data_IF_757694592201
#
_entry.id   IF_757694592201
#
_cell.length_a   1.000
_cell.length_b   1.000
_cell.length_c   1.000
_cell.angle_alpha   90.00
_cell.angle_beta   90.00
_cell.angle_gamma   90.00
#
_symmetry.space_group_name_H-M   'P 1'
#
loop_
_entity.id
_entity.type
_entity.pdbx_description
1 polymer ?
#
# COMPACT_ATOMS: atom_id res chain seq x y z
N UNK A 1 -10.69 -24.22 22.88
CA UNK A 1 -10.17 -24.51 21.66
C UNK A 1 -10.02 -23.44 20.80
N UNK A 2 -8.36 -22.78 20.54
CA UNK A 2 -8.41 -21.14 20.30
C UNK A 2 -8.93 -21.45 18.55
N UNK A 3 -9.76 -19.99 18.38
CA UNK A 3 -10.11 -20.29 17.14
C UNK A 3 -9.12 -19.09 16.63
N UNK A 4 -8.09 -19.26 15.80
CA UNK A 4 -7.31 -18.49 15.59
C UNK A 4 -8.36 -17.77 13.99
N UNK A 5 -8.61 -16.84 14.46
CA UNK A 5 -9.13 -15.57 13.46
C UNK A 5 -7.89 -15.74 12.49
N UNK A 6 -8.37 -16.19 11.33
CA UNK A 6 -7.60 -15.88 10.07
C UNK A 6 -8.11 -14.43 9.71
N UNK A 7 -7.43 -13.48 10.00
CA UNK A 7 -7.63 -12.23 9.82
C UNK A 7 -6.64 -12.77 8.45
N UNK A 8 -7.71 -12.77 7.30
CA UNK A 8 -7.18 -12.49 5.54
C UNK A 8 -6.61 -11.14 5.83
N UNK A 9 -5.79 -10.85 5.33
CA UNK A 9 -5.10 -9.40 5.40
C UNK A 9 -5.32 -9.84 3.53
N UNK A 10 -6.33 -9.01 3.48
CA UNK A 10 -6.59 -8.26 1.87
C UNK A 10 -5.90 -7.53 1.65
N UNK A 11 -4.99 -8.16 1.30
CA UNK A 11 -4.09 -7.57 -0.12
C UNK A 11 -4.26 -7.01 -1.48
N UNK A 12 -3.87 -5.25 -1.26
CA UNK A 12 -4.48 -4.62 -2.79
C UNK A 12 -3.85 -4.91 -3.86
N UNK A 13 -4.07 -5.52 -4.60
CA UNK A 13 -3.35 -5.72 -6.00
C UNK A 13 -4.13 -5.06 -7.64
N UNK A 14 -3.37 -4.67 -8.40
CA UNK A 14 -4.06 -3.98 -9.30
C UNK A 14 -2.64 -3.76 -10.50
N UNK A 15 -3.56 -4.64 -11.98
CA UNK A 15 -2.52 -4.66 -12.80
C UNK A 15 -1.02 -5.15 -12.58
N UNK A 16 -1.08 -6.56 -11.72
CA UNK A 16 0.49 -7.65 -11.00
C UNK A 16 1.21 -6.40 -10.67
N UNK A 17 0.71 -5.25 -10.04
CA UNK A 17 1.51 -4.70 -9.15
C UNK A 17 0.67 -4.95 -7.57
N UNK A 18 1.35 -5.01 -6.68
CA UNK A 18 0.74 -5.12 -5.37
C UNK A 18 1.15 -3.96 -4.54
N UNK A 19 0.30 -3.61 -3.48
CA UNK A 19 0.57 -2.75 -2.52
C UNK A 19 1.27 -2.93 -0.97
N UNK A 20 2.56 -2.27 -1.11
CA UNK A 20 3.26 -2.23 0.00
C UNK A 20 3.00 -1.02 1.63
N UNK A 21 3.20 -1.13 2.33
CA UNK A 21 3.53 -0.45 2.80
C UNK A 21 4.90 -0.33 4.09
N UNK A 22 5.74 0.56 4.00
CA UNK A 22 7.09 0.96 4.75
C UNK A 22 6.87 2.12 6.03
N UNK A 23 7.76 1.83 6.82
CA UNK A 23 8.07 2.71 7.96
C UNK A 23 9.14 3.14 7.58
N UNK A 24 9.23 4.63 7.15
CA UNK A 24 10.72 5.60 6.95
C UNK A 24 10.88 6.59 7.98
N UNK A 25 11.96 6.27 8.39
CA UNK A 25 12.45 7.75 9.61
C UNK A 25 12.91 8.52 8.24
N UNK A 26 12.35 9.89 7.99
CA UNK A 26 12.72 11.09 7.16
C UNK A 26 13.75 11.89 8.36
N UNK A 27 14.48 13.02 7.64
CA UNK A 27 15.33 13.66 8.45
C UNK A 27 15.38 14.62 9.15
N UNK A 28 13.69 14.71 9.26
CA UNK A 28 13.49 15.65 10.40
C UNK A 28 13.71 14.19 11.49
N UNK A 29 13.84 13.22 11.81
CA UNK A 29 13.13 12.46 12.89
C UNK A 29 12.05 12.05 13.14
N UNK A 30 11.04 12.24 12.52
CA UNK A 30 9.49 11.97 12.20
C UNK A 30 10.08 9.90 11.52
N UNK A 31 8.95 9.43 12.13
CA UNK A 31 8.25 8.25 11.39
C UNK A 31 7.38 8.58 10.13
N UNK A 32 7.20 8.04 9.40
CA UNK A 32 5.92 8.42 8.55
C UNK A 32 5.75 6.63 8.18
N UNK A 33 4.74 6.47 7.76
CA UNK A 33 4.39 5.42 6.91
C UNK A 33 3.79 5.43 5.22
N UNK A 34 5.03 4.74 4.19
CA UNK A 34 4.91 5.00 2.56
C UNK A 34 4.07 3.87 2.39
N UNK A 35 3.30 4.55 1.43
CA UNK A 35 2.50 2.88 0.58
C UNK A 35 2.47 2.84 -0.99
N UNK A 36 3.41 2.07 -1.14
CA UNK A 36 4.04 2.08 -2.93
C UNK A 36 3.44 0.70 -3.43
N UNK A 37 3.58 0.87 -4.75
CA UNK A 37 3.30 -0.06 -5.45
C UNK A 37 4.27 -1.23 -6.32
N UNK A 38 4.25 -2.13 -6.34
CA UNK A 38 5.28 -3.20 -6.71
C UNK A 38 5.27 -4.30 -7.46
N UNK A 39 5.72 -4.24 -8.62
CA UNK A 39 5.79 -5.72 -8.98
C UNK A 39 5.88 -7.47 -8.56
N UNK A 40 7.58 -6.74 -8.00
CA UNK A 40 8.03 -8.05 -7.15
C UNK A 40 8.10 -7.36 -5.34
N UNK A 41 8.29 -8.66 -4.83
CA UNK A 41 8.15 -8.49 -3.42
C UNK A 41 9.60 -7.54 -3.16
N UNK A 42 9.32 -6.75 -2.59
CA UNK A 42 10.09 -5.62 -2.32
C UNK A 42 11.30 -6.41 -1.08
N UNK A 43 12.25 -5.74 -0.86
CA UNK A 43 13.82 -6.42 0.49
C UNK A 43 12.97 -5.44 1.76
N UNK A 44 11.92 -4.56 1.27
CA UNK A 44 11.44 -3.71 2.68
C UNK A 44 10.27 -3.34 2.44
N UNK A 45 9.57 -3.45 3.46
CA UNK A 45 8.21 -3.11 3.15
C UNK A 45 6.83 -4.53 3.72
N UNK A 46 5.78 -4.76 3.99
CA UNK A 46 4.58 -5.55 4.03
C UNK A 46 3.97 -5.36 3.14
N UNK A 47 3.26 -6.48 2.52
CA UNK A 47 2.22 -6.39 1.70
C UNK A 47 0.75 -5.33 2.81
N UNK A 48 0.02 -4.52 2.07
CA UNK A 48 -1.15 -4.07 3.03
C UNK A 48 -2.45 -4.10 1.85
N UNK A 49 -3.99 -3.71 2.59
CA UNK A 49 -4.79 -3.49 2.13
C UNK A 49 -4.71 -2.05 1.65
N UNK A 50 -5.39 -1.78 0.66
CA UNK A 50 -6.09 -0.20 0.23
C UNK A 50 -6.17 0.93 1.62
N UNK A 51 -5.40 1.66 2.28
CA UNK A 51 -5.65 2.37 3.43
C UNK A 51 -7.13 3.60 2.98
N UNK A 52 -7.44 3.67 4.17
CA UNK A 52 -8.54 3.97 4.38
C UNK A 52 -8.64 5.62 3.49
N UNK A 53 -9.39 6.18 2.85
CA UNK A 53 -9.67 7.43 2.13
C UNK A 53 -8.36 7.85 1.31
N UNK A 54 -8.03 6.42 0.59
CA UNK A 54 -6.86 6.21 -0.88
C UNK A 54 -8.19 5.52 -1.99
N UNK A 55 -7.27 6.01 -2.88
CA UNK A 55 -8.35 6.09 -4.36
C UNK A 55 -6.99 4.84 -5.06
N UNK A 56 -7.23 3.89 -5.92
CA UNK A 56 -6.01 3.85 -6.77
C UNK A 56 -6.37 4.19 -8.32
N UNK A 57 -5.14 4.84 -8.56
CA UNK A 57 -5.32 5.42 -10.52
C UNK A 57 -4.26 4.79 -10.86
N UNK A 58 -4.48 4.63 -12.29
CA UNK A 58 -3.05 4.11 -13.15
C UNK A 58 -2.64 5.48 -14.17
N UNK A 59 -1.03 5.30 -13.85
CA UNK A 59 -0.47 6.43 -14.92
C UNK A 59 -1.09 5.80 -16.03
N UNK A 60 -1.85 6.49 -17.31
CA UNK A 60 -1.44 6.79 -18.43
C UNK A 60 -0.41 6.74 -19.52
N UNK A 61 0.81 6.91 -18.82
CA UNK A 61 2.30 7.11 -19.59
C UNK A 61 3.09 5.83 -19.25
N UNK A 62 2.75 5.44 -17.77
CA UNK A 62 3.55 4.27 -17.37
C UNK A 62 2.89 2.95 -17.37
N UNK A 63 1.83 2.83 -16.84
CA UNK A 63 1.06 2.06 -16.57
C UNK A 63 0.85 1.54 -15.12
N UNK A 64 1.69 2.73 -14.49
CA UNK A 64 2.18 2.60 -12.84
C UNK A 64 0.81 2.52 -11.84
N UNK A 65 0.31 2.10 -11.40
CA UNK A 65 -0.65 2.24 -9.98
C UNK A 65 -0.08 3.07 -9.06
N UNK A 66 -1.19 4.07 -8.66
CA UNK A 66 -0.53 5.49 -7.20
C UNK A 66 -2.08 5.35 -6.72
N UNK A 67 -1.13 5.88 -5.47
CA UNK A 67 -2.74 6.26 -4.52
C UNK A 67 -2.76 7.53 -4.67
N UNK A 68 -3.91 7.79 -4.65
CA UNK A 68 -4.80 9.17 -4.68
C UNK A 68 -5.94 9.17 -3.44
N UNK A 69 -5.30 10.40 -2.82
CA UNK A 69 -6.29 10.88 -1.60
C UNK A 69 -7.30 11.39 -2.38
N UNK A 70 -8.38 10.68 -1.44
CA UNK A 70 -10.26 10.95 -1.62
C UNK A 70 -10.12 12.47 -1.12
N UNK A 71 -10.86 13.01 -2.03
CA UNK A 71 -11.47 14.37 -1.47
C UNK A 71 -11.98 14.77 -0.17
N UNK A 72 -12.12 14.61 0.80
CA UNK A 72 -13.33 14.71 1.90
C UNK A 72 -14.13 15.93 0.82
N UNK A 73 -14.81 15.54 0.40
CA UNK A 73 -16.12 16.76 0.30
C UNK A 73 -16.22 17.38 1.35
#
# INVERSE_FOLDING_TARGET
MEEKEEKKEEYYEKNGYRLYKKEVKLRSGKVQTIYFFSRKRPKSGRQCALPDGYTVKINKRSGMPYLRKKRKE
#
